data_IF_531822238191
#
_entry.id   IF_531822238191
#
_cell.length_a   1.000
_cell.length_b   1.000
_cell.length_c   1.000
_cell.angle_alpha   90.00
_cell.angle_beta   90.00
_cell.angle_gamma   90.00
#
_symmetry.space_group_name_H-M   'P 1'
#
loop_
_entity.id
_entity.type
_entity.pdbx_description
1 polymer ?
#
# COMPACT_ATOMS: atom_id res chain seq x y z
N UNK A 1 11.74 -19.61 -12.88
CA UNK A 1 12.89 -18.46 -13.36
C UNK A 1 12.48 -17.34 -12.63
N UNK A 2 13.19 -16.60 -11.99
CA UNK A 2 12.94 -15.55 -11.22
C UNK A 2 13.85 -14.52 -11.95
N UNK A 3 13.40 -13.35 -12.40
CA UNK A 3 14.15 -12.67 -13.64
C UNK A 3 14.07 -11.18 -12.45
N UNK A 4 15.10 -10.72 -11.90
CA UNK A 4 15.59 -10.05 -11.27
C UNK A 4 16.14 -8.50 -11.89
N UNK A 5 14.85 -7.75 -12.29
CA UNK A 5 15.72 -6.55 -13.23
C UNK A 5 16.44 -5.24 -12.01
N UNK A 6 17.32 -4.57 -12.50
CA UNK A 6 17.78 -3.58 -11.79
C UNK A 6 17.55 -3.13 -11.87
N UNK A 7 16.34 -1.97 -11.23
CA UNK A 7 16.58 -0.54 -10.71
C UNK A 7 15.13 -0.51 -10.01
N UNK A 8 15.14 -0.49 -8.99
CA UNK A 8 13.86 0.00 -7.76
C UNK A 8 13.30 -1.75 -7.63
N UNK A 9 12.94 -1.86 -6.51
CA UNK A 9 12.30 -3.34 -6.03
C UNK A 9 10.90 -2.75 -6.77
N UNK A 10 10.58 -3.76 -7.42
CA UNK A 10 9.63 -3.72 -8.45
C UNK A 10 8.07 -4.39 -7.42
N UNK A 11 6.78 -3.45 -7.09
CA UNK A 11 6.03 -4.18 -6.42
C UNK A 11 5.53 -5.30 -6.93
N UNK A 12 5.29 -6.24 -5.76
CA UNK A 12 4.63 -7.57 -6.36
C UNK A 12 3.63 -7.33 -7.29
N UNK A 13 2.95 -7.85 -8.08
CA UNK A 13 1.92 -8.38 -8.72
C UNK A 13 0.43 -8.16 -8.23
N UNK A 14 0.29 -8.84 -6.94
CA UNK A 14 -0.42 -8.90 -5.91
C UNK A 14 -0.40 -7.23 -5.06
N UNK A 15 0.37 -6.33 -5.01
CA UNK A 15 0.56 -5.37 -4.04
C UNK A 15 -0.23 -4.19 -4.79
N UNK A 16 -0.02 -4.77 -6.50
CA UNK A 16 -0.22 -3.50 -7.60
C UNK A 16 -1.78 -3.93 -7.98
N UNK A 17 -2.54 -5.24 -7.10
CA UNK A 17 -4.13 -5.33 -7.81
C UNK A 17 -4.54 -4.96 -6.23
N UNK A 18 -3.80 -4.44 -5.15
CA UNK A 18 -4.63 -4.29 -4.19
C UNK A 18 -4.81 -2.73 -4.38
N UNK A 19 -3.92 -2.02 -4.62
CA UNK A 19 -3.49 -0.75 -4.72
C UNK A 19 -4.46 -0.38 -5.77
N UNK A 20 -4.76 -0.92 -7.20
CA UNK A 20 -5.75 -0.64 -7.88
C UNK A 20 -7.08 -0.86 -7.35
N UNK A 21 -7.22 -1.72 -6.76
CA UNK A 21 -8.85 -2.16 -5.73
C UNK A 21 -8.67 -0.48 -5.29
N UNK A 22 -7.99 -0.17 -4.44
CA UNK A 22 -8.37 0.83 -3.77
C UNK A 22 -8.58 1.89 -4.38
N UNK A 23 -7.44 2.24 -5.41
CA UNK A 23 -7.82 3.64 -6.31
C UNK A 23 -8.95 3.42 -7.38
N UNK A 24 -9.24 2.49 -7.86
CA UNK A 24 -10.49 2.11 -8.09
C UNK A 24 -11.96 2.79 -7.41
N UNK A 25 -12.34 2.40 -6.42
CA UNK A 25 -13.13 2.43 -5.40
C UNK A 25 -12.75 3.38 -4.57
N UNK A 26 -11.36 4.28 -4.51
CA UNK A 26 -11.42 5.34 -3.74
C UNK A 26 -11.68 5.27 -2.13
N UNK A 27 -10.88 4.21 -1.55
CA UNK A 27 -10.46 3.49 -0.57
C UNK A 27 -9.39 4.15 0.08
N UNK A 28 -8.90 3.87 1.32
CA UNK A 28 -8.25 4.41 2.40
C UNK A 28 -6.93 2.71 2.24
N UNK A 29 -6.22 2.24 1.64
CA UNK A 29 -5.22 1.39 2.26
C UNK A 29 -4.69 0.80 3.26
N UNK A 30 -5.24 0.26 4.20
CA UNK A 30 -4.50 -0.13 5.42
C UNK A 30 -3.55 -0.98 5.50
N UNK A 31 -2.45 -0.67 5.35
CA UNK A 31 -1.27 -1.59 5.53
C UNK A 31 -0.11 -0.90 6.55
N UNK A 32 0.91 -2.30 7.30
CA UNK A 32 1.59 -1.90 7.31
C UNK A 32 3.03 -1.71 6.69
N UNK A 33 2.45 -2.26 5.14
CA UNK A 33 4.09 -1.90 4.26
C UNK A 33 3.98 -0.44 3.67
N UNK A 34 3.53 0.74 4.52
CA UNK A 34 3.25 1.89 3.76
C UNK A 34 4.83 2.05 2.66
N UNK A 35 6.05 2.29 3.39
CA UNK A 35 6.94 2.29 2.22
C UNK A 35 6.54 1.36 0.91
N UNK A 36 6.22 0.32 0.69
CA UNK A 36 6.16 -0.77 -0.65
C UNK A 36 4.78 0.43 -1.64
N UNK A 37 3.83 0.73 -0.98
CA UNK A 37 2.48 1.74 -1.51
C UNK A 37 2.80 3.04 -1.17
N UNK A 38 3.75 3.82 -0.81
CA UNK A 38 3.82 5.00 -0.73
C UNK A 38 4.59 5.34 -1.94
N UNK A 39 4.65 5.13 -3.27
CA UNK A 39 5.46 4.86 -3.84
C UNK A 39 4.19 5.29 -5.21
N UNK A 40 3.06 4.85 -4.92
CA UNK A 40 1.78 4.69 -5.77
C UNK A 40 1.16 6.60 -5.75
N UNK A 41 1.21 7.13 -6.60
CA UNK A 41 0.52 8.30 -6.60
C UNK A 41 -1.38 8.17 -6.33
N UNK A 42 -1.61 8.91 -5.76
CA UNK A 42 -3.19 8.90 -5.59
C UNK A 42 -3.64 7.76 -4.57
N UNK A 43 -2.70 6.94 -4.10
CA UNK A 43 -3.22 5.81 -3.14
C UNK A 43 -3.09 6.52 -1.46
N UNK A 44 -4.17 6.58 -1.11
CA UNK A 44 -4.91 6.83 0.24
C UNK A 44 -4.15 5.54 1.45
N UNK A 45 -3.29 6.33 2.16
CA UNK A 45 -3.00 4.84 2.95
C UNK A 45 -2.97 5.01 4.80
N UNK A 46 -3.55 4.18 5.40
CA UNK A 46 -3.37 4.17 7.02
C UNK A 46 -2.84 2.81 7.68
N UNK A 47 -1.97 3.91 7.85
CA UNK A 47 -0.69 2.70 8.99
C UNK A 47 -1.88 2.00 9.69
N UNK A 48 -1.67 0.79 10.34
CA UNK A 48 -1.76 -0.39 10.94
C UNK A 48 -2.22 0.21 12.02
N UNK A 49 -1.66 1.28 13.07
CA UNK A 49 -1.98 1.62 14.27
C UNK A 49 -1.83 2.97 14.37
N UNK A 50 -2.31 3.81 13.66
CA UNK A 50 -3.04 4.86 13.52
C UNK A 50 -3.86 5.34 14.72
N UNK A 51 -5.22 4.18 14.50
CA UNK A 51 -6.85 4.87 14.73
C UNK A 51 -7.28 3.65 16.30
N UNK A 52 -6.44 2.49 16.19
CA UNK A 52 -6.36 1.53 17.29
C UNK A 52 -6.27 2.71 19.01
N UNK A 53 -5.30 3.76 18.71
CA UNK A 53 -5.36 4.90 19.74
C UNK A 53 -6.05 5.77 19.95
N UNK A 54 -7.24 5.74 19.30
CA UNK A 54 -7.98 7.18 19.11
C UNK A 54 -9.46 6.66 19.77
N UNK A 55 -9.66 5.42 19.78
CA UNK A 55 -11.18 5.48 20.61
C UNK A 55 -10.79 4.51 22.49
N UNK A 56 -10.02 5.11 22.99
CA UNK A 56 -10.07 5.14 24.07
C UNK A 56 -10.11 6.52 25.09
N UNK A 57 -11.26 7.07 25.05
CA UNK A 57 -11.43 8.96 25.53
C UNK A 57 -12.52 8.70 25.88
#
# INVERSE_FOLDING_TARGET
>A
MAVRSRKGQPLADADLAIAATALYHGLDLVTGNVRHYGRIPGLRIEPILAEVRKGSA
#
